data_IF_071270672754
#
_entry.id   IF_071270672754
#
_cell.length_a   1.000
_cell.length_b   1.000
_cell.length_c   1.000
_cell.angle_alpha   90.00
_cell.angle_beta   90.00
_cell.angle_gamma   90.00
#
_symmetry.space_group_name_H-M   'P 1'
#
loop_
_entity.id
_entity.type
_entity.pdbx_description
1 polymer ?
#
# COMPACT_ATOMS: atom_id res chain seq x y z
N UNK A 1 9.96 -5.19 1.74
CA UNK A 1 8.49 -5.73 1.02
C UNK A 1 7.25 -4.84 1.05
N UNK A 2 7.45 -4.30 0.08
CA UNK A 2 5.54 -3.33 -0.26
C UNK A 2 4.70 -4.58 -0.96
N UNK A 3 3.38 -4.49 0.01
CA UNK A 3 2.36 -5.44 -0.45
C UNK A 3 0.87 -5.22 -0.36
N UNK A 4 0.10 -5.43 -0.95
CA UNK A 4 -1.72 -5.50 -0.23
C UNK A 4 -2.01 -6.73 0.76
N UNK A 5 -2.87 -6.30 1.69
CA UNK A 5 -3.63 -7.21 2.14
C UNK A 5 -5.01 -6.65 3.08
N UNK A 6 -6.10 -7.65 2.55
CA UNK A 6 -7.30 -7.74 3.51
C UNK A 6 -7.34 -8.17 5.44
N UNK A 7 -5.96 -8.09 5.59
CA UNK A 7 -5.91 -7.89 6.76
C UNK A 7 -6.77 -7.35 8.11
N UNK A 8 -7.30 -7.98 9.17
CA UNK A 8 -8.34 -7.60 10.06
C UNK A 8 -7.74 -6.29 10.53
N UNK A 9 -8.47 -5.34 10.84
CA UNK A 9 -7.97 -3.85 11.34
C UNK A 9 -7.37 -3.17 10.30
N UNK A 10 -7.64 -3.45 9.25
CA UNK A 10 -7.26 -1.99 7.82
C UNK A 10 -7.64 -0.81 7.86
N UNK A 11 -7.72 -0.14 7.22
CA UNK A 11 -8.44 0.79 7.05
C UNK A 11 -9.76 1.02 6.07
N UNK A 12 -9.42 -0.23 4.41
CA UNK A 12 -10.56 -0.02 3.45
C UNK A 12 -10.66 -1.32 3.22
N UNK A 13 -10.56 -1.72 2.22
CA UNK A 13 -11.21 -3.32 1.98
C UNK A 13 -9.65 -4.10 1.55
N UNK A 14 -8.78 -3.19 0.68
CA UNK A 14 -7.29 -4.29 1.00
C UNK A 14 -6.19 -2.62 1.25
N UNK A 15 -5.37 -2.77 2.06
CA UNK A 15 -4.18 -1.89 2.63
C UNK A 15 -2.98 -2.34 1.86
N UNK A 16 -2.44 -0.77 2.19
CA UNK A 16 -0.70 -0.78 1.58
C UNK A 16 -0.21 -1.51 2.85
N UNK A 17 0.77 -2.53 2.86
CA UNK A 17 1.85 -2.97 3.97
C UNK A 17 3.23 -2.64 3.29
N UNK A 18 4.17 -2.39 4.75
CA UNK A 18 5.57 -3.08 4.27
C UNK A 18 5.96 -3.69 5.73
N UNK A 19 7.04 -4.77 5.17
CA UNK A 19 7.66 -5.15 5.79
C UNK A 19 9.01 -5.53 5.56
N UNK A 20 10.03 -5.33 6.69
CA UNK A 20 11.50 -5.32 6.06
C UNK A 20 12.07 -6.87 6.53
N UNK A 21 12.69 -6.90 5.67
CA UNK A 21 13.80 -8.36 6.10
C UNK A 21 14.66 -8.17 6.95
N UNK A 22 14.64 -8.56 7.75
CA UNK A 22 16.17 -8.12 8.87
C UNK A 22 16.54 -9.68 9.56
N UNK A 23 17.59 -10.37 9.34
CA UNK A 23 18.26 -11.42 10.09
C UNK A 23 17.95 -12.41 9.26
N UNK A 24 17.73 -12.15 8.14
CA UNK A 24 17.02 -13.90 7.53
C UNK A 24 15.53 -13.72 7.49
N UNK A 25 14.90 -12.74 8.23
CA UNK A 25 13.25 -13.16 8.53
C UNK A 25 12.61 -12.17 8.44
N UNK A 26 11.73 -11.63 7.56
CA UNK A 26 10.58 -10.47 7.06
C UNK A 26 9.64 -10.72 8.61
N UNK A 27 9.94 -9.32 9.30
CA UNK A 27 10.00 -8.67 10.85
C UNK A 27 7.53 -8.67 10.44
N UNK A 28 7.46 -8.32 11.33
CA UNK A 28 5.73 -7.94 11.58
C UNK A 28 5.65 -6.81 10.41
N UNK A 29 4.45 -6.87 9.13
CA UNK A 29 4.20 -6.06 8.57
C UNK A 29 3.39 -4.85 8.96
N UNK A 30 3.77 -3.59 8.76
CA UNK A 30 3.10 -2.52 9.21
C UNK A 30 2.19 -1.97 8.31
N UNK A 31 1.17 -1.61 8.49
CA UNK A 31 -0.19 -1.00 7.47
C UNK A 31 0.43 0.18 7.16
N UNK A 32 -0.05 0.80 6.26
CA UNK A 32 0.52 2.54 5.87
C UNK A 32 -0.83 3.27 5.90
N UNK A 33 -1.27 3.39 6.98
CA UNK A 33 -2.14 3.96 7.07
C UNK A 33 -2.60 5.01 6.60
N UNK A 34 -1.60 5.82 6.41
CA UNK A 34 -1.72 7.58 6.11
C UNK A 34 -1.57 7.53 4.30
N UNK A 35 -1.19 6.07 4.05
CA UNK A 35 -1.49 6.25 2.31
C UNK A 35 -2.69 5.45 2.08
N UNK A 36 -3.50 5.09 2.63
CA UNK A 36 -4.72 3.76 2.56
C UNK A 36 -6.22 4.46 2.72
N UNK A 37 -7.04 4.41 2.05
CA UNK A 37 -8.48 5.53 2.02
C UNK A 37 -9.34 4.03 2.38
N UNK A 38 -10.48 4.38 2.69
CA UNK A 38 -11.64 3.57 3.00
C UNK A 38 -12.13 2.29 1.45
N UNK A 39 -11.39 2.69 0.22
CA UNK A 39 -11.33 1.98 -0.94
C UNK A 39 -10.42 0.65 -0.70
N UNK A 40 -10.28 0.51 -2.13
CA UNK A 40 -9.07 -0.65 -2.83
C UNK A 40 -7.59 0.15 -2.45
N UNK A 41 -6.37 -0.12 -1.85
CA UNK A 41 -5.31 0.04 -2.59
C UNK A 41 -4.82 -1.10 -3.10
N UNK A 42 -4.35 -1.22 -4.58
CA UNK A 42 -3.65 -2.31 -5.26
C UNK A 42 -2.13 -1.95 -6.10
N UNK A 43 -1.06 -2.81 -6.86
CA UNK A 43 -0.66 -2.70 -7.17
C UNK A 43 0.55 -2.17 -6.32
N UNK A 44 1.04 -2.25 -5.33
CA UNK A 44 2.23 -1.67 -5.04
C UNK A 44 3.64 -1.65 -5.94
N UNK A 45 4.39 -0.67 -6.37
CA UNK A 45 5.52 -0.77 -7.24
C UNK A 45 6.29 0.22 -6.40
N UNK A 46 7.69 -0.38 -6.08
CA UNK A 46 8.63 0.87 -6.22
C UNK A 46 10.04 0.96 -6.81
N UNK A 47 9.89 2.36 -7.57
CA UNK A 47 10.67 2.79 -8.62
C UNK A 47 11.90 2.82 -8.22
N UNK A 48 12.91 3.11 -8.77
CA UNK A 48 14.57 2.78 -8.84
C UNK A 48 15.03 4.39 -7.82
N UNK A 49 14.15 5.42 -7.66
CA UNK A 49 14.08 6.16 -6.99
C UNK A 49 13.43 6.57 -5.66
N UNK A 50 12.98 4.98 -5.54
CA UNK A 50 12.22 4.87 -3.89
C UNK A 50 11.07 5.57 -4.23
N UNK A 51 10.63 5.83 -4.94
CA UNK A 51 9.21 6.29 -5.19
C UNK A 51 8.46 4.79 -5.06
N UNK A 52 7.19 5.32 -4.41
CA UNK A 52 6.19 4.04 -4.12
C UNK A 52 4.99 4.40 -4.97
N UNK A 53 4.82 3.95 -6.24
CA UNK A 53 3.59 3.72 -6.86
C UNK A 53 2.55 2.92 -6.58
N UNK A 54 1.01 2.59 -6.89
CA UNK A 54 0.16 2.68 -6.31
C UNK A 54 -1.11 2.77 -7.01
N UNK A 55 -2.14 1.81 -6.76
CA UNK A 55 -3.51 2.32 -7.41
C UNK A 55 -4.29 2.08 -6.20
N UNK A 56 -5.59 3.24 -6.20
CA UNK A 56 -6.35 3.37 -5.40
C UNK A 56 -7.73 4.01 -6.11
N UNK A 57 -8.96 2.89 -5.56
CA UNK A 57 -10.53 3.38 -5.70
C UNK A 57 -11.18 3.84 -4.60
N UNK A 58 -10.37 4.20 -3.31
CA UNK A 58 -11.05 5.27 -2.61
C UNK A 58 -10.29 6.85 -2.26
N UNK A 59 -9.08 7.02 -2.89
CA UNK A 59 -8.69 8.30 -2.95
C UNK A 59 -9.74 9.23 -3.94
N UNK A 60 -9.30 10.61 -3.68
CA UNK A 60 -9.62 11.72 -4.84
C UNK A 60 -9.25 11.25 -6.45
N UNK A 61 -10.07 11.05 -7.16
CA UNK A 61 -9.60 10.69 -8.33
C UNK A 61 -10.74 10.89 -9.77
N UNK A 62 -10.65 10.33 -10.61
CA UNK A 62 -11.33 10.37 -12.10
C UNK A 62 -12.16 8.93 -12.10
N UNK A 63 -12.16 7.98 -10.94
CA UNK A 63 -12.16 7.03 -10.74
C UNK A 63 -12.23 5.92 -11.07
N UNK A 64 -12.71 5.05 -10.25
CA UNK A 64 -11.86 3.35 -10.78
C UNK A 64 -10.61 3.43 -10.18
N UNK A 65 -9.99 2.74 -10.29
CA UNK A 65 -8.52 2.65 -10.23
C UNK A 65 -7.34 3.84 -10.60
N UNK A 66 -7.41 4.55 -9.79
CA UNK A 66 -6.40 5.97 -10.47
C UNK A 66 -4.75 5.34 -9.67
N UNK A 67 -3.60 5.92 -10.56
CA UNK A 67 -2.50 5.58 -9.87
C UNK A 67 -2.02 6.93 -8.87
N UNK A 68 -1.46 6.68 -7.71
CA UNK A 68 -0.56 7.70 -7.14
C UNK A 68 0.40 7.38 -6.90
N UNK A 69 1.05 8.45 -6.34
CA UNK A 69 2.91 8.40 -5.59
C UNK A 69 2.39 8.89 -4.51
N UNK A 70 3.62 8.17 -3.56
CA UNK A 70 4.74 9.21 -2.63
C UNK A 70 6.22 8.77 -2.46
N UNK A 71 6.85 10.01 -2.25
CA UNK A 71 8.59 9.80 -1.49
C UNK A 71 8.07 9.07 -0.43
#
# INVERSE_FOLDING_TARGET
>A
MYFISDMPGGVGGTDLYVSNYENGTWVKPENLRSLNSEGNEMFPFVAADNRLYFASDGLPGLGGLDVFETE
#
